data_IF_297586013330
#
_entry.id   IF_297586013330
#
_cell.length_a   1.000
_cell.length_b   1.000
_cell.length_c   1.000
_cell.angle_alpha   90.00
_cell.angle_beta   90.00
_cell.angle_gamma   90.00
#
_symmetry.space_group_name_H-M   'P 1'
#
loop_
_entity.id
_entity.type
_entity.pdbx_description
1 polymer ?
2 non-polymer ?
3 non-polymer ?
4 water ?
#
# COMPACT_ATOMS: atom_id res chain seq x y z
N UNK A 1 -11.68 7.74 20.38
CA UNK A 1 -12.20 6.43 19.86
C UNK A 1 -12.65 6.53 18.40
N UNK A 2 -11.78 6.07 17.47
CA UNK A 2 -12.03 6.08 16.03
C UNK A 2 -13.21 5.24 15.58
N UNK A 3 -13.65 4.32 16.43
CA UNK A 3 -14.77 3.47 16.10
C UNK A 3 -16.07 4.01 16.64
N UNK A 4 -15.97 5.08 17.42
CA UNK A 4 -17.13 5.70 18.04
C UNK A 4 -18.38 5.79 17.16
N UNK A 5 -18.20 6.11 15.88
CA UNK A 5 -19.34 6.24 14.99
C UNK A 5 -19.49 5.14 13.94
N UNK A 6 -18.65 4.12 14.01
CA UNK A 6 -18.67 3.03 13.02
C UNK A 6 -19.39 1.76 13.45
N UNK A 7 -19.66 1.63 14.75
CA UNK A 7 -20.30 0.42 15.27
C UNK A 7 -21.52 -0.11 14.52
N UNK A 8 -22.54 0.71 14.37
CA UNK A 8 -23.75 0.26 13.72
C UNK A 8 -23.62 -0.37 12.34
N UNK A 9 -22.89 0.27 11.43
CA UNK A 9 -22.74 -0.26 10.10
C UNK A 9 -21.40 -0.94 9.84
N UNK A 10 -20.70 -1.29 10.91
CA UNK A 10 -19.40 -1.92 10.82
C UNK A 10 -19.38 -3.21 9.98
N UNK A 11 -20.49 -3.93 9.96
CA UNK A 11 -20.57 -5.18 9.20
C UNK A 11 -21.35 -5.07 7.89
N UNK A 12 -21.79 -3.87 7.56
CA UNK A 12 -22.56 -3.65 6.33
C UNK A 12 -21.82 -4.16 5.11
N UNK A 13 -20.54 -3.86 5.05
CA UNK A 13 -19.75 -4.27 3.90
C UNK A 13 -19.76 -5.78 3.67
N UNK A 14 -19.85 -6.57 4.74
CA UNK A 14 -19.86 -8.02 4.60
C UNK A 14 -21.06 -8.50 3.80
N UNK A 15 -22.06 -7.64 3.65
CA UNK A 15 -23.24 -8.00 2.90
C UNK A 15 -23.02 -7.87 1.41
N UNK A 16 -22.09 -7.02 1.00
CA UNK A 16 -21.82 -6.84 -0.42
C UNK A 16 -21.06 -8.04 -0.98
N UNK A 17 -21.15 -8.24 -2.30
CA UNK A 17 -20.49 -9.36 -2.98
C UNK A 17 -19.01 -9.50 -2.64
N UNK A 18 -18.27 -8.43 -2.82
CA UNK A 18 -16.84 -8.47 -2.52
C UNK A 18 -16.61 -8.69 -1.04
N UNK A 19 -17.31 -7.90 -0.22
CA UNK A 19 -17.15 -8.03 1.22
C UNK A 19 -17.51 -9.42 1.70
N UNK A 20 -18.58 -9.98 1.14
CA UNK A 20 -19.02 -11.32 1.53
C UNK A 20 -17.91 -12.32 1.22
N UNK A 21 -17.24 -12.11 0.09
CA UNK A 21 -16.17 -12.99 -0.32
C UNK A 21 -14.98 -12.85 0.65
N UNK A 22 -14.63 -11.60 0.94
CA UNK A 22 -13.51 -11.37 1.82
C UNK A 22 -13.73 -11.99 3.19
N UNK A 23 -14.86 -11.69 3.81
CA UNK A 23 -15.14 -12.20 5.14
C UNK A 23 -15.23 -13.72 5.15
N UNK A 24 -15.70 -14.30 4.05
CA UNK A 24 -15.78 -15.75 3.95
C UNK A 24 -14.37 -16.34 3.92
N UNK A 25 -13.49 -15.77 3.11
CA UNK A 25 -12.15 -16.29 3.05
C UNK A 25 -11.40 -16.16 4.35
N UNK A 26 -11.59 -15.03 5.03
CA UNK A 26 -10.90 -14.79 6.29
C UNK A 26 -11.35 -15.79 7.35
N UNK A 27 -12.66 -16.03 7.46
CA UNK A 27 -13.12 -16.99 8.44
C UNK A 27 -12.52 -18.37 8.15
N UNK A 28 -12.53 -18.76 6.88
CA UNK A 28 -12.01 -20.06 6.48
C UNK A 28 -10.56 -20.20 6.92
N UNK A 29 -9.78 -19.13 6.72
CA UNK A 29 -8.38 -19.14 7.09
C UNK A 29 -8.25 -19.24 8.60
N UNK A 30 -9.08 -18.48 9.31
CA UNK A 30 -9.07 -18.47 10.77
C UNK A 30 -9.39 -19.87 11.32
N UNK A 31 -10.40 -20.49 10.73
CA UNK A 31 -10.81 -21.82 11.16
C UNK A 31 -9.64 -22.78 11.03
N UNK A 32 -8.81 -22.56 10.03
CA UNK A 32 -7.65 -23.42 9.83
C UNK A 32 -6.59 -23.32 10.92
N UNK A 33 -6.66 -22.30 11.75
CA UNK A 33 -5.69 -22.13 12.82
C UNK A 33 -6.27 -22.36 14.21
N UNK A 34 -7.60 -22.30 14.30
CA UNK A 34 -8.27 -22.49 15.59
C UNK A 34 -8.00 -23.85 16.21
N UNK A 35 -7.37 -23.86 17.38
CA UNK A 35 -7.06 -25.12 18.08
C UNK A 35 -8.16 -25.56 19.04
N UNK A 36 -8.07 -26.80 19.55
CA UNK A 36 -9.08 -27.30 20.49
C UNK A 36 -8.93 -26.52 21.79
N UNK A 37 -10.04 -26.32 22.49
CA UNK A 37 -9.97 -25.58 23.73
C UNK A 37 -11.32 -25.42 24.39
N UNK A 38 -11.30 -24.89 25.60
CA UNK A 38 -12.53 -24.68 26.34
C UNK A 38 -12.86 -23.21 26.46
N UNK A 39 -11.86 -22.41 26.83
CA UNK A 39 -12.07 -20.98 26.99
C UNK A 39 -11.33 -20.14 25.97
N UNK A 40 -12.05 -19.17 25.40
CA UNK A 40 -11.51 -18.26 24.42
C UNK A 40 -11.70 -16.82 24.85
N UNK A 41 -10.68 -16.01 24.62
CA UNK A 41 -10.72 -14.60 24.94
C UNK A 41 -10.36 -13.80 23.71
N UNK A 42 -11.27 -12.94 23.24
CA UNK A 42 -10.93 -12.11 22.10
C UNK A 42 -10.70 -10.68 22.57
N UNK A 43 -9.48 -10.18 22.38
CA UNK A 43 -9.15 -8.81 22.76
C UNK A 43 -9.55 -7.94 21.57
N UNK A 44 -10.39 -6.94 21.82
CA UNK A 44 -10.84 -6.09 20.73
C UNK A 44 -11.91 -6.83 19.97
N UNK A 45 -12.86 -7.42 20.68
CA UNK A 45 -13.94 -8.20 20.07
C UNK A 45 -14.94 -7.35 19.27
N UNK A 46 -14.78 -6.04 19.32
CA UNK A 46 -15.64 -5.14 18.57
C UNK A 46 -17.13 -5.45 18.56
N UNK A 47 -17.69 -5.72 17.38
CA UNK A 47 -19.11 -6.01 17.31
C UNK A 47 -19.38 -7.48 17.56
N UNK A 48 -18.35 -8.20 18.00
CA UNK A 48 -18.50 -9.61 18.30
C UNK A 48 -18.71 -10.53 17.12
N UNK A 49 -18.24 -10.13 15.95
CA UNK A 49 -18.40 -10.93 14.74
C UNK A 49 -17.84 -12.34 14.89
N UNK A 50 -16.66 -12.45 15.48
CA UNK A 50 -16.04 -13.74 15.67
C UNK A 50 -16.58 -14.46 16.88
N UNK A 51 -16.87 -13.71 17.94
CA UNK A 51 -17.42 -14.33 19.15
C UNK A 51 -18.65 -15.17 18.87
N UNK A 52 -19.57 -14.67 18.04
CA UNK A 52 -20.76 -15.45 17.76
C UNK A 52 -20.53 -16.59 16.78
N UNK A 53 -19.47 -16.52 16.00
CA UNK A 53 -19.20 -17.58 15.03
C UNK A 53 -18.28 -18.69 15.54
N UNK A 54 -17.45 -18.41 16.54
CA UNK A 54 -16.56 -19.43 17.06
C UNK A 54 -17.34 -20.41 17.96
N UNK A 55 -16.95 -21.69 17.93
CA UNK A 55 -17.55 -22.80 18.67
C UNK A 55 -17.20 -23.00 20.15
N UNK A 56 -16.11 -22.39 20.62
CA UNK A 56 -15.71 -22.55 22.02
C UNK A 56 -16.88 -22.39 23.00
N UNK A 57 -16.97 -23.29 23.99
CA UNK A 57 -18.01 -23.25 25.01
C UNK A 57 -17.90 -22.08 25.97
N UNK A 58 -16.68 -21.61 26.20
CA UNK A 58 -16.47 -20.49 27.10
C UNK A 58 -15.86 -19.31 26.33
N UNK A 59 -16.68 -18.28 26.07
CA UNK A 59 -16.20 -17.13 25.32
C UNK A 59 -16.29 -15.82 26.07
N UNK A 60 -15.20 -15.05 26.00
CA UNK A 60 -15.07 -13.77 26.68
C UNK A 60 -14.56 -12.68 25.72
N UNK A 61 -15.24 -11.55 25.68
CA UNK A 61 -14.80 -10.48 24.80
C UNK A 61 -14.42 -9.20 25.52
N UNK A 62 -13.20 -8.73 25.25
CA UNK A 62 -12.70 -7.49 25.84
C UNK A 62 -12.75 -6.41 24.77
N UNK A 63 -13.53 -5.37 25.03
CA UNK A 63 -13.70 -4.28 24.09
C UNK A 63 -13.78 -2.96 24.83
N UNK A 64 -12.85 -2.03 24.54
CA UNK A 64 -12.82 -0.73 25.19
C UNK A 64 -13.81 0.29 24.63
N UNK A 65 -14.14 0.18 23.35
CA UNK A 65 -15.06 1.13 22.74
C UNK A 65 -16.49 0.90 23.20
N UNK A 66 -17.06 1.89 23.87
CA UNK A 66 -18.43 1.78 24.36
C UNK A 66 -19.36 1.53 23.18
N UNK A 67 -19.11 2.22 22.08
CA UNK A 67 -19.91 2.10 20.86
C UNK A 67 -19.88 0.66 20.33
N UNK A 69 -18.80 -2.09 21.85
CA UNK A 69 -19.32 -2.93 22.91
C UNK A 69 -20.85 -2.98 22.95
N UNK A 70 -21.49 -1.83 22.76
CA UNK A 70 -22.94 -1.78 22.76
C UNK A 70 -23.50 -2.78 21.74
N UNK A 71 -22.92 -2.78 20.54
CA UNK A 71 -23.34 -3.69 19.49
C UNK A 71 -22.91 -5.12 19.74
N UNK A 72 -21.63 -5.30 20.06
CA UNK A 72 -21.10 -6.63 20.32
C UNK A 72 -21.88 -7.50 21.30
N UNK A 73 -22.16 -6.98 22.49
CA UNK A 73 -22.87 -7.78 23.46
C UNK A 73 -24.30 -8.09 23.03
N UNK A 74 -24.83 -7.25 22.14
CA UNK A 74 -26.17 -7.48 21.62
C UNK A 74 -26.11 -8.67 20.67
N UNK A 75 -25.13 -8.66 19.77
CA UNK A 75 -24.96 -9.70 18.77
C UNK A 75 -24.33 -11.00 19.26
N UNK A 76 -23.52 -10.94 20.30
CA UNK A 76 -22.91 -12.17 20.84
C UNK A 76 -23.18 -12.29 22.35
N UNK A 77 -24.47 -12.28 22.74
CA UNK A 77 -24.89 -12.38 24.13
C UNK A 77 -24.37 -13.59 24.90
N UNK A 78 -24.19 -14.71 24.21
CA UNK A 78 -23.70 -15.92 24.87
C UNK A 78 -22.34 -15.73 25.51
N UNK A 79 -21.63 -14.68 25.13
CA UNK A 79 -20.30 -14.45 25.69
C UNK A 79 -20.35 -13.42 26.80
N UNK A 80 -19.29 -13.38 27.60
CA UNK A 80 -19.19 -12.43 28.70
C UNK A 80 -18.44 -11.23 28.14
N UNK A 81 -19.07 -10.06 28.16
CA UNK A 81 -18.42 -8.86 27.63
C UNK A 81 -17.81 -7.96 28.70
N UNK A 82 -16.49 -7.74 28.58
CA UNK A 82 -15.76 -6.93 29.53
C UNK A 82 -15.21 -5.64 28.91
N UNK A 83 -15.44 -4.51 29.57
CA UNK A 83 -14.95 -3.22 29.07
C UNK A 83 -13.56 -2.98 29.64
N UNK A 84 -12.54 -3.24 28.83
CA UNK A 84 -11.16 -3.06 29.24
C UNK A 84 -10.24 -2.85 28.03
N UNK A 85 -8.96 -2.59 28.30
CA UNK A 85 -7.99 -2.38 27.25
C UNK A 85 -7.04 -3.57 27.17
N UNK A 86 -6.55 -3.86 25.97
CA UNK A 86 -5.63 -4.97 25.81
C UNK A 86 -4.40 -4.84 26.67
N UNK A 87 -3.98 -3.60 26.91
CA UNK A 87 -2.80 -3.33 27.72
C UNK A 87 -2.95 -3.80 29.18
N UNK A 88 -4.18 -3.89 29.67
CA UNK A 88 -4.42 -4.31 31.05
C UNK A 88 -5.65 -5.20 31.17
N UNK A 89 -5.48 -6.49 30.91
CA UNK A 89 -6.58 -7.44 30.99
C UNK A 89 -6.88 -7.80 32.45
N UNK A 90 -8.14 -7.59 32.89
CA UNK A 90 -8.60 -7.86 34.26
C UNK A 90 -8.83 -9.35 34.53
N UNK A 91 -7.84 -10.18 34.23
CA UNK A 91 -7.96 -11.61 34.47
C UNK A 91 -6.68 -12.09 35.10
N UNK A 92 -6.77 -13.15 35.93
CA UNK A 92 -5.58 -13.67 36.58
C UNK A 92 -4.79 -14.42 35.50
N UNK A 93 -3.52 -14.72 35.79
CA UNK A 93 -2.72 -15.43 34.82
C UNK A 93 -3.22 -16.84 34.52
N UNK A 94 -2.81 -17.35 33.37
CA UNK A 94 -3.17 -18.69 32.93
C UNK A 94 -4.65 -19.04 33.11
N UNK A 95 -5.52 -18.24 32.49
CA UNK A 95 -6.96 -18.48 32.61
C UNK A 95 -7.66 -18.85 31.30
N UNK A 96 -6.97 -18.70 30.17
CA UNK A 96 -7.57 -19.04 28.87
C UNK A 96 -6.77 -20.06 28.07
N UNK A 97 -7.47 -20.82 27.22
CA UNK A 97 -6.82 -21.81 26.38
C UNK A 97 -6.42 -21.17 25.07
N UNK A 98 -7.21 -20.18 24.62
CA UNK A 98 -6.96 -19.48 23.37
C UNK A 98 -7.26 -17.98 23.49
N UNK A 99 -6.35 -17.15 22.98
CA UNK A 99 -6.58 -15.72 22.98
C UNK A 99 -6.49 -15.26 21.52
N UNK A 100 -7.53 -14.58 21.06
CA UNK A 100 -7.61 -14.10 19.68
C UNK A 100 -7.46 -12.61 19.55
N UNK A 101 -6.67 -12.19 18.57
CA UNK A 101 -6.43 -10.78 18.27
C UNK A 101 -6.58 -10.61 16.76
N UNK A 102 -7.78 -10.26 16.33
CA UNK A 102 -8.06 -10.09 14.91
C UNK A 102 -8.10 -8.63 14.52
N UNK A 103 -7.12 -8.20 13.73
CA UNK A 103 -6.96 -6.82 13.26
C UNK A 103 -7.23 -5.82 14.40
N UNK A 104 -6.60 -6.08 15.53
CA UNK A 104 -6.76 -5.23 16.70
C UNK A 104 -5.45 -4.51 16.99
N UNK A 105 -4.34 -5.20 16.77
CA UNK A 105 -3.02 -4.62 17.00
C UNK A 105 -2.82 -3.35 16.16
N UNK A 106 -3.60 -3.23 15.09
CA UNK A 106 -3.54 -2.06 14.23
C UNK A 106 -4.05 -0.82 14.96
N UNK A 107 -4.81 -1.02 16.04
CA UNK A 107 -5.38 0.09 16.76
C UNK A 107 -5.05 0.24 18.24
N UNK A 108 -4.37 -0.74 18.83
CA UNK A 108 -4.04 -0.65 20.26
C UNK A 108 -3.06 0.49 20.50
N UNK A 109 -2.82 0.84 21.76
CA UNK A 109 -1.91 1.93 22.05
C UNK A 109 -0.49 1.44 22.27
N UNK A 110 -0.36 0.17 22.67
CA UNK A 110 0.94 -0.42 22.92
C UNK A 110 0.88 -1.87 22.48
N UNK A 111 1.50 -2.18 21.36
CA UNK A 111 1.48 -3.54 20.84
C UNK A 111 2.20 -4.56 21.70
N UNK A 112 3.44 -4.28 22.07
CA UNK A 112 4.20 -5.21 22.88
C UNK A 112 3.50 -5.50 24.20
N UNK A 113 2.90 -4.47 24.79
CA UNK A 113 2.22 -4.62 26.06
C UNK A 113 1.02 -5.53 25.91
N UNK A 114 0.23 -5.27 24.87
CA UNK A 114 -0.97 -6.06 24.57
C UNK A 114 -0.61 -7.54 24.37
N UNK A 115 0.52 -7.79 23.73
CA UNK A 115 0.98 -9.15 23.48
C UNK A 115 1.42 -9.80 24.78
N UNK A 116 2.01 -9.01 25.67
CA UNK A 116 2.44 -9.54 26.95
C UNK A 116 1.22 -9.95 27.75
N UNK A 117 0.23 -9.08 27.78
CA UNK A 117 -1.00 -9.36 28.49
C UNK A 117 -1.64 -10.63 27.94
N UNK A 118 -1.66 -10.75 26.62
CA UNK A 118 -2.24 -11.92 25.97
C UNK A 118 -1.57 -13.21 26.45
N UNK A 119 -0.24 -13.19 26.58
CA UNK A 119 0.48 -14.38 27.00
C UNK A 119 0.36 -14.69 28.49
N UNK A 120 0.23 -13.65 29.31
CA UNK A 120 0.09 -13.84 30.76
C UNK A 120 -1.23 -14.52 31.08
N UNK A 121 -2.28 -14.00 30.48
CA UNK A 121 -3.64 -14.48 30.63
C UNK A 121 -3.79 -15.86 30.02
N UNK A 122 -2.88 -16.18 29.12
CA UNK A 122 -2.89 -17.45 28.43
C UNK A 122 -2.29 -18.51 29.35
N UNK A 123 -2.93 -19.68 29.44
CA UNK A 123 -2.40 -20.71 30.31
C UNK A 123 -1.29 -21.50 29.61
N UNK A 124 -0.51 -22.29 30.38
CA UNK A 124 0.60 -23.09 29.86
C UNK A 124 0.36 -23.71 28.49
N UNK A 125 1.21 -23.36 27.53
CA UNK A 125 1.09 -23.89 26.18
C UNK A 125 -0.15 -23.36 25.47
N UNK A 126 -0.71 -22.29 26.02
CA UNK A 126 -1.90 -21.69 25.44
C UNK A 126 -1.67 -21.17 24.04
N UNK A 127 -2.72 -21.16 23.25
CA UNK A 127 -2.65 -20.71 21.87
C UNK A 127 -3.02 -19.24 21.69
N UNK A 128 -2.10 -18.48 21.12
CA UNK A 128 -2.33 -17.07 20.82
C UNK A 128 -2.47 -16.99 19.30
N UNK A 129 -3.64 -16.58 18.83
CA UNK A 129 -3.87 -16.44 17.40
C UNK A 129 -3.98 -14.96 17.06
N UNK A 130 -3.10 -14.50 16.17
CA UNK A 130 -3.09 -13.09 15.77
C UNK A 130 -3.37 -12.93 14.29
N UNK A 131 -4.24 -11.96 13.97
CA UNK A 131 -4.57 -11.69 12.59
C UNK A 131 -4.36 -10.22 12.31
N UNK A 132 -3.66 -9.92 11.22
CA UNK A 132 -3.41 -8.53 10.84
C UNK A 132 -3.59 -8.31 9.35
N UNK A 133 -3.81 -7.06 8.97
CA UNK A 133 -3.94 -6.70 7.55
C UNK A 133 -2.51 -6.47 7.09
N UNK A 134 -1.92 -7.51 6.51
CA UNK A 134 -0.54 -7.48 6.02
C UNK A 134 -0.25 -6.12 5.37
N UNK A 135 0.71 -5.41 5.93
CA UNK A 135 1.06 -4.08 5.45
C UNK A 135 1.44 -4.01 3.98
N UNK A 136 1.90 -5.14 3.42
CA UNK A 136 2.33 -5.18 2.03
C UNK A 136 1.29 -5.53 0.98
N UNK A 137 0.03 -5.63 1.38
CA UNK A 137 -0.99 -5.97 0.40
C UNK A 137 -1.64 -4.72 -0.18
N UNK A 138 -2.20 -4.82 -1.40
CA UNK A 138 -2.85 -3.67 -2.03
C UNK A 138 -3.96 -3.08 -1.16
N UNK A 139 -4.48 -3.89 -0.24
CA UNK A 139 -5.53 -3.41 0.68
C UNK A 139 -4.91 -2.40 1.64
N UNK A 140 -3.70 -2.70 2.09
CA UNK A 140 -3.02 -1.78 2.98
C UNK A 140 -2.84 -0.48 2.21
N UNK A 141 -2.51 -0.59 0.93
CA UNK A 141 -2.32 0.62 0.12
C UNK A 141 -3.60 1.45 0.18
N UNK A 142 -4.74 0.79 -0.02
CA UNK A 142 -6.02 1.49 0.02
C UNK A 142 -6.29 2.12 1.39
N UNK A 143 -6.11 1.33 2.45
CA UNK A 143 -6.38 1.85 3.78
C UNK A 143 -5.41 2.95 4.18
N UNK A 144 -4.14 2.82 3.80
CA UNK A 144 -3.20 3.88 4.13
C UNK A 144 -3.66 5.18 3.47
N UNK A 145 -4.07 5.09 2.20
CA UNK A 145 -4.55 6.26 1.48
C UNK A 145 -5.80 6.85 2.14
N UNK A 146 -6.76 5.98 2.43
CA UNK A 146 -7.99 6.40 3.07
C UNK A 146 -7.68 7.07 4.40
N UNK A 147 -6.69 6.52 5.11
CA UNK A 147 -6.29 7.07 6.39
C UNK A 147 -5.85 8.50 6.27
N UNK A 148 -4.78 8.73 5.48
CA UNK A 148 -4.27 10.09 5.29
C UNK A 148 -5.34 11.00 4.72
N UNK A 149 -6.32 10.39 4.05
CA UNK A 149 -7.42 11.14 3.47
C UNK A 149 -8.40 11.47 4.60
N UNK A 150 -8.03 11.10 5.82
CA UNK A 150 -8.86 11.38 6.98
C UNK A 150 -10.04 10.46 7.27
N UNK A 151 -10.13 9.32 6.59
CA UNK A 151 -11.24 8.39 6.83
C UNK A 151 -10.97 7.53 8.07
N UNK A 152 -11.99 7.38 8.90
CA UNK A 152 -11.89 6.59 10.11
C UNK A 152 -12.24 5.14 9.83
N UNK A 153 -11.62 4.20 10.56
CA UNK A 153 -10.64 4.42 11.63
C UNK A 153 -9.21 4.41 11.09
N UNK A 154 -9.10 4.30 9.78
CA UNK A 154 -7.81 4.21 9.11
C UNK A 154 -6.80 5.32 9.43
N UNK A 155 -7.29 6.52 9.67
CA UNK A 155 -6.39 7.63 9.98
C UNK A 155 -5.57 7.34 11.24
N UNK A 156 -6.09 6.49 12.11
CA UNK A 156 -5.39 6.16 13.34
C UNK A 156 -4.87 4.74 13.42
N UNK A 157 -4.73 4.09 12.28
CA UNK A 157 -4.25 2.71 12.24
C UNK A 157 -2.74 2.66 12.04
N UNK A 158 -2.14 1.52 12.36
CA UNK A 158 -0.71 1.31 12.16
C UNK A 158 -0.74 0.01 11.36
N UNK A 159 0.16 -0.16 10.41
CA UNK A 159 0.13 -1.39 9.63
C UNK A 159 1.29 -2.31 9.91
N UNK A 160 0.98 -3.58 10.07
CA UNK A 160 1.99 -4.58 10.38
C UNK A 160 2.13 -5.63 9.29
N UNK A 161 3.35 -6.15 9.18
CA UNK A 161 3.66 -7.18 8.21
C UNK A 161 3.96 -8.42 9.03
N UNK A 162 3.76 -9.60 8.45
CA UNK A 162 4.03 -10.84 9.17
C UNK A 162 5.43 -10.79 9.78
N UNK A 163 6.32 -10.07 9.12
CA UNK A 163 7.70 -9.94 9.60
C UNK A 163 7.72 -9.31 11.00
N UNK A 164 6.88 -8.29 11.21
CA UNK A 164 6.83 -7.61 12.50
C UNK A 164 6.34 -8.52 13.61
N UNK A 165 5.35 -9.36 13.31
CA UNK A 165 4.81 -10.26 14.31
C UNK A 165 5.89 -11.26 14.68
N UNK A 166 6.46 -11.93 13.69
CA UNK A 166 7.51 -12.90 13.93
C UNK A 166 8.64 -12.24 14.70
N UNK A 167 8.84 -10.96 14.44
CA UNK A 167 9.88 -10.21 15.13
C UNK A 167 9.53 -10.10 16.61
N UNK A 168 8.24 -9.99 16.91
CA UNK A 168 7.76 -9.85 18.28
C UNK A 168 7.47 -11.15 19.04
N UNK A 169 6.86 -12.11 18.35
CA UNK A 169 6.49 -13.36 19.00
C UNK A 169 7.39 -14.53 18.62
N UNK A 170 8.29 -14.31 17.67
CA UNK A 170 9.15 -15.40 17.25
C UNK A 170 8.40 -16.19 16.19
N UNK A 171 8.92 -17.36 15.80
CA UNK A 171 8.34 -18.25 14.78
C UNK A 171 7.02 -18.92 15.17
N UNK A 172 5.94 -18.60 14.45
CA UNK A 172 4.61 -19.18 14.72
C UNK A 172 4.58 -20.68 14.48
N UNK A 173 3.77 -21.36 15.29
CA UNK A 173 3.61 -22.80 15.21
C UNK A 173 2.82 -23.16 13.95
N UNK A 174 2.04 -22.20 13.45
CA UNK A 174 1.24 -22.40 12.26
C UNK A 174 0.87 -21.04 11.69
N UNK A 175 0.55 -21.00 10.40
CA UNK A 175 0.20 -19.76 9.73
C UNK A 175 -0.98 -19.94 8.82
N UNK A 176 -1.57 -18.82 8.43
CA UNK A 176 -2.71 -18.84 7.54
C UNK A 176 -2.74 -17.50 6.83
N UNK A 177 -3.40 -17.44 5.68
CA UNK A 177 -3.49 -16.20 4.92
C UNK A 177 -4.68 -16.23 4.01
N UNK A 178 -5.28 -15.07 3.77
CA UNK A 178 -6.45 -15.01 2.92
C UNK A 178 -6.61 -13.70 2.16
N UNK A 179 -7.32 -13.81 1.04
CA UNK A 179 -7.63 -12.69 0.16
C UNK A 179 -6.41 -12.17 -0.59
N UNK A 180 -6.15 -12.76 -1.76
CA UNK A 180 -5.02 -12.34 -2.58
C UNK A 180 -5.47 -11.40 -3.69
N UNK A 181 -6.78 -11.33 -3.94
CA UNK A 181 -7.27 -10.42 -4.96
C UNK A 181 -7.14 -8.99 -4.42
N UNK A 182 -7.31 -8.00 -5.27
CA UNK A 182 -7.18 -6.61 -4.84
C UNK A 182 -8.55 -5.96 -4.62
N UNK A 183 -8.58 -4.82 -3.91
CA UNK A 183 -9.80 -4.07 -3.62
C UNK A 183 -10.70 -3.82 -4.83
N UNK A 184 -10.12 -3.62 -6.00
CA UNK A 184 -10.93 -3.34 -7.17
C UNK A 184 -11.15 -4.55 -8.08
N UNK A 185 -11.04 -5.73 -7.50
CA UNK A 185 -11.22 -6.96 -8.24
C UNK A 185 -12.62 -7.10 -8.80
N UNK A 186 -12.72 -7.80 -9.92
CA UNK A 186 -14.01 -8.05 -10.55
C UNK A 186 -14.31 -9.55 -10.50
N UNK A 187 -15.58 -9.91 -10.28
CA UNK A 187 -16.02 -11.30 -10.19
C UNK A 187 -16.02 -11.99 -11.55
N UNK A 188 -16.00 -13.33 -11.58
CA UNK A 188 -15.98 -14.26 -10.45
C UNK A 188 -14.74 -14.10 -9.56
N UNK A 189 -14.98 -13.75 -8.31
CA UNK A 189 -13.91 -13.50 -7.36
C UNK A 189 -12.87 -14.59 -7.16
N UNK A 190 -13.23 -15.85 -7.35
CA UNK A 190 -12.24 -16.90 -7.17
C UNK A 190 -11.14 -16.80 -8.21
N UNK A 191 -11.48 -16.40 -9.43
CA UNK A 191 -10.48 -16.23 -10.47
C UNK A 191 -9.54 -15.11 -10.03
N UNK A 192 -10.14 -13.95 -9.73
CA UNK A 192 -9.40 -12.79 -9.28
C UNK A 192 -8.46 -13.17 -8.15
N UNK A 193 -8.98 -13.97 -7.22
CA UNK A 193 -8.19 -14.39 -6.06
C UNK A 193 -6.99 -15.25 -6.45
N UNK A 194 -7.21 -16.28 -7.26
CA UNK A 194 -6.08 -17.12 -7.67
C UNK A 194 -5.07 -16.26 -8.44
N UNK A 195 -5.60 -15.34 -9.26
CA UNK A 195 -4.77 -14.43 -10.05
C UNK A 195 -3.90 -13.58 -9.14
N UNK A 196 -4.50 -13.03 -8.10
CA UNK A 196 -3.74 -12.21 -7.18
C UNK A 196 -2.60 -12.97 -6.56
N UNK A 197 -2.79 -14.27 -6.35
CA UNK A 197 -1.74 -15.09 -5.75
C UNK A 197 -0.57 -15.16 -6.72
N UNK A 198 -0.88 -15.56 -7.95
CA UNK A 198 0.11 -15.70 -9.02
C UNK A 198 0.84 -14.38 -9.32
N UNK A 199 0.16 -13.26 -9.11
CA UNK A 199 0.76 -11.96 -9.38
C UNK A 199 1.77 -11.62 -8.30
N UNK A 200 1.77 -12.40 -7.22
CA UNK A 200 2.71 -12.16 -6.14
C UNK A 200 2.18 -11.30 -4.99
N UNK A 201 0.90 -10.98 -5.01
CA UNK A 201 0.30 -10.16 -3.96
C UNK A 201 0.47 -10.76 -2.57
N UNK A 202 0.76 -9.92 -1.59
CA UNK A 202 0.82 -10.38 -0.21
C UNK A 202 -0.67 -10.51 0.11
N UNK A 203 -1.06 -11.43 0.98
CA UNK A 203 -2.50 -11.52 1.25
C UNK A 203 -3.00 -10.33 2.05
N UNK A 204 -4.32 -10.12 2.05
CA UNK A 204 -4.89 -9.02 2.80
C UNK A 204 -4.86 -9.40 4.30
N UNK A 205 -4.96 -10.69 4.59
CA UNK A 205 -4.95 -11.13 5.97
C UNK A 205 -3.91 -12.20 6.26
N UNK A 206 -3.06 -11.91 7.24
CA UNK A 206 -2.07 -12.87 7.66
C UNK A 206 -2.47 -13.35 9.05
N UNK A 207 -2.39 -14.66 9.29
CA UNK A 207 -2.73 -15.25 10.59
C UNK A 207 -1.60 -16.12 11.10
N UNK A 208 -1.30 -15.96 12.39
CA UNK A 208 -0.26 -16.74 13.03
C UNK A 208 -0.72 -17.28 14.39
N UNK A 209 -0.27 -18.48 14.75
CA UNK A 209 -0.62 -19.10 16.03
C UNK A 209 0.65 -19.38 16.82
N UNK A 210 0.72 -18.84 18.04
CA UNK A 210 1.89 -19.03 18.90
C UNK A 210 1.53 -19.65 20.25
N UNK A 211 2.36 -20.59 20.68
CA UNK A 211 2.18 -21.25 21.97
C UNK A 211 3.39 -20.96 22.86
N UNK B 1 18.24 16.68 0.95
CA UNK B 1 18.08 15.89 -0.31
C UNK B 1 18.05 14.38 -0.07
N UNK B 2 16.87 13.76 -0.18
CA UNK B 2 16.68 12.33 0.02
C UNK B 2 17.54 11.43 -0.87
N UNK B 3 17.79 11.89 -2.10
CA UNK B 3 18.59 11.13 -3.06
C UNK B 3 20.08 11.42 -2.92
N UNK B 4 20.45 12.20 -1.90
CA UNK B 4 21.83 12.58 -1.65
C UNK B 4 22.86 11.46 -1.77
N UNK B 5 22.44 10.22 -1.52
CA UNK B 5 23.39 9.11 -1.60
C UNK B 5 22.86 7.92 -2.38
N UNK B 6 21.87 8.15 -3.24
CA UNK B 6 21.29 7.07 -4.01
C UNK B 6 21.66 7.13 -5.49
N UNK B 7 22.20 8.27 -5.93
CA UNK B 7 22.57 8.47 -7.31
C UNK B 7 23.36 7.34 -7.96
N UNK B 8 24.41 6.86 -7.30
CA UNK B 8 25.22 5.79 -7.88
C UNK B 8 24.54 4.44 -8.05
N UNK B 9 23.84 3.98 -7.02
CA UNK B 9 23.16 2.69 -7.09
C UNK B 9 21.71 2.81 -7.55
N UNK B 10 21.26 4.03 -7.82
CA UNK B 10 19.89 4.27 -8.25
C UNK B 10 19.40 3.29 -9.32
N UNK B 11 20.16 3.13 -10.39
CA UNK B 11 19.76 2.24 -11.48
C UNK B 11 20.08 0.76 -11.29
N UNK B 12 20.75 0.43 -10.19
CA UNK B 12 21.15 -0.94 -9.88
C UNK B 12 20.03 -1.98 -10.04
N UNK B 13 18.94 -1.78 -9.34
CA UNK B 13 17.81 -2.71 -9.39
C UNK B 13 17.42 -3.12 -10.81
N UNK B 14 17.44 -2.16 -11.73
CA UNK B 14 17.09 -2.44 -13.12
C UNK B 14 17.91 -3.58 -13.70
N UNK B 15 18.92 -4.01 -12.96
CA UNK B 15 19.78 -5.11 -13.39
C UNK B 15 19.23 -6.47 -13.00
N UNK B 16 18.39 -6.54 -11.97
CA UNK B 16 17.80 -7.81 -11.55
C UNK B 16 16.70 -8.22 -12.52
N UNK B 17 16.36 -9.51 -12.56
CA UNK B 17 15.32 -10.02 -13.46
C UNK B 17 13.98 -9.28 -13.43
N UNK B 18 13.44 -9.08 -12.22
CA UNK B 18 12.17 -8.38 -12.08
C UNK B 18 12.39 -6.92 -12.47
N UNK B 19 13.44 -6.32 -11.90
CA UNK B 19 13.75 -4.93 -12.21
C UNK B 19 13.83 -4.75 -13.72
N UNK B 20 14.57 -5.63 -14.38
CA UNK B 20 14.70 -5.56 -15.82
C UNK B 20 13.32 -5.55 -16.48
N UNK B 21 12.47 -6.47 -16.05
CA UNK B 21 11.12 -6.58 -16.59
C UNK B 21 10.29 -5.33 -16.37
N UNK B 22 10.29 -4.86 -15.11
CA UNK B 22 9.54 -3.68 -14.73
C UNK B 22 9.93 -2.46 -15.56
N UNK B 23 11.21 -2.08 -15.48
CA UNK B 23 11.68 -0.90 -16.20
C UNK B 23 11.44 -0.97 -17.70
N UNK B 24 11.50 -2.18 -18.27
CA UNK B 24 11.26 -2.34 -19.69
C UNK B 24 9.79 -2.08 -19.97
N UNK B 25 8.95 -2.57 -19.07
CA UNK B 25 7.51 -2.36 -19.23
C UNK B 25 7.16 -0.89 -19.12
N UNK B 26 7.84 -0.20 -18.21
CA UNK B 26 7.58 1.23 -18.05
C UNK B 26 8.01 1.98 -19.30
N UNK B 27 9.19 1.64 -19.82
CA UNK B 27 9.69 2.29 -21.02
C UNK B 27 8.70 2.14 -22.17
N UNK B 28 8.16 0.93 -22.32
CA UNK B 28 7.21 0.69 -23.38
C UNK B 28 5.98 1.58 -23.23
N UNK B 29 5.43 1.63 -22.03
CA UNK B 29 4.24 2.45 -21.79
C UNK B 29 4.54 3.94 -22.03
N UNK B 30 5.69 4.40 -21.55
CA UNK B 30 6.10 5.80 -21.71
C UNK B 30 6.25 6.17 -23.18
N UNK B 31 7.01 5.38 -23.93
CA UNK B 31 7.20 5.68 -25.34
C UNK B 31 5.88 5.66 -26.10
N UNK B 32 4.95 4.80 -25.68
CA UNK B 32 3.68 4.72 -26.35
C UNK B 32 2.84 5.98 -26.18
N UNK B 33 3.17 6.77 -25.16
CA UNK B 33 2.42 7.98 -24.86
C UNK B 33 3.12 9.28 -25.28
N UNK B 34 4.41 9.18 -25.60
CA UNK B 34 5.18 10.35 -26.02
C UNK B 34 4.75 10.81 -27.42
N UNK B 35 4.36 12.09 -27.54
CA UNK B 35 3.91 12.70 -28.79
C UNK B 35 5.02 13.23 -29.70
N UNK B 36 4.63 13.70 -30.90
CA UNK B 36 5.59 14.25 -31.87
C UNK B 36 6.12 15.57 -31.31
N UNK B 37 7.34 15.96 -31.70
CA UNK B 37 7.89 17.20 -31.19
C UNK B 37 9.39 17.32 -31.35
N UNK B 38 9.90 18.54 -31.16
CA UNK B 38 11.33 18.79 -31.30
C UNK B 38 12.02 18.96 -29.95
N UNK B 39 11.35 19.65 -29.03
CA UNK B 39 11.95 19.91 -27.72
C UNK B 39 11.25 19.26 -26.52
N UNK B 40 12.07 18.72 -25.63
CA UNK B 40 11.61 18.05 -24.43
C UNK B 40 12.28 18.56 -23.18
N UNK B 41 11.49 18.74 -22.13
CA UNK B 41 12.00 19.17 -20.83
C UNK B 41 11.62 18.11 -19.80
N UNK B 42 12.59 17.58 -19.07
CA UNK B 42 12.23 16.63 -18.02
C UNK B 42 12.54 17.23 -16.67
N UNK B 43 11.50 17.48 -15.89
CA UNK B 43 11.64 18.05 -14.55
C UNK B 43 11.93 16.91 -13.58
N UNK B 44 13.06 17.01 -12.88
CA UNK B 44 13.44 15.94 -11.98
C UNK B 44 14.00 14.81 -12.82
N UNK B 45 14.85 15.16 -13.78
CA UNK B 45 15.46 14.19 -14.70
C UNK B 45 16.40 13.18 -14.02
N UNK B 46 16.74 13.43 -12.76
CA UNK B 46 17.61 12.51 -12.03
C UNK B 46 18.88 12.07 -12.71
N UNK B 47 19.01 10.76 -12.95
CA UNK B 47 20.21 10.22 -13.57
C UNK B 47 20.11 10.12 -15.09
N UNK B 48 19.18 10.90 -15.67
CA UNK B 48 19.01 10.92 -17.11
C UNK B 48 18.62 9.62 -17.78
N UNK B 49 18.04 8.71 -17.02
CA UNK B 49 17.63 7.42 -17.56
C UNK B 49 16.69 7.58 -18.76
N UNK B 50 15.75 8.51 -18.68
CA UNK B 50 14.81 8.73 -19.77
C UNK B 50 15.35 9.67 -20.84
N UNK B 51 16.11 10.67 -20.42
CA UNK B 51 16.69 11.63 -21.36
C UNK B 51 17.59 10.88 -22.35
N UNK B 52 18.37 9.95 -21.82
CA UNK B 52 19.27 9.16 -22.63
C UNK B 52 18.53 8.23 -23.59
N UNK B 53 17.22 8.10 -23.42
CA UNK B 53 16.47 7.18 -24.27
C UNK B 53 15.35 7.76 -25.11
N UNK B 54 15.15 9.07 -25.10
CA UNK B 54 14.06 9.65 -25.90
C UNK B 54 14.47 10.30 -27.22
N UNK B 55 13.66 10.09 -28.28
CA UNK B 55 13.84 10.60 -29.65
C UNK B 55 14.04 12.10 -29.85
N UNK B 56 13.41 12.92 -29.00
CA UNK B 56 13.51 14.37 -29.13
C UNK B 56 14.92 14.92 -29.38
N UNK B 57 15.09 15.63 -30.50
CA UNK B 57 16.35 16.24 -30.92
C UNK B 57 16.91 17.25 -29.94
N UNK B 58 16.04 18.01 -29.31
CA UNK B 58 16.48 19.01 -28.34
C UNK B 58 15.85 18.72 -26.97
N UNK B 59 16.67 18.26 -26.03
CA UNK B 59 16.14 17.98 -24.70
C UNK B 59 16.91 18.57 -23.53
N UNK B 60 16.14 19.06 -22.56
CA UNK B 60 16.71 19.67 -21.37
C UNK B 60 16.29 18.92 -20.10
N UNK B 61 17.22 18.82 -19.16
CA UNK B 61 16.92 18.15 -17.91
C UNK B 61 17.05 19.09 -16.73
N UNK B 62 15.98 19.23 -15.95
CA UNK B 62 16.02 20.07 -14.75
C UNK B 62 16.12 19.14 -13.55
N UNK B 63 17.16 19.31 -12.75
CA UNK B 63 17.38 18.47 -11.58
C UNK B 63 18.04 19.23 -10.44
N UNK B 64 17.31 19.43 -9.34
CA UNK B 64 17.81 20.16 -8.16
C UNK B 64 18.89 19.44 -7.36
N UNK B 65 18.86 18.11 -7.37
CA UNK B 65 19.87 17.35 -6.63
C UNK B 65 21.20 17.36 -7.36
N UNK B 66 22.23 17.87 -6.69
CA UNK B 66 23.55 17.90 -7.29
C UNK B 66 24.10 16.48 -7.38
N UNK B 67 23.73 15.66 -6.41
CA UNK B 67 24.16 14.27 -6.37
C UNK B 67 23.66 13.54 -7.62
N UNK B 69 22.26 14.93 -10.29
CA UNK B 69 22.72 15.72 -11.44
C UNK B 69 24.10 15.30 -11.92
N UNK B 70 25.01 15.11 -10.97
CA UNK B 70 26.37 14.69 -11.29
C UNK B 70 26.34 13.44 -12.18
N UNK B 71 25.45 12.51 -11.85
CA UNK B 71 25.31 11.27 -12.62
C UNK B 71 24.58 11.52 -13.93
N UNK B 72 23.47 12.25 -13.86
CA UNK B 72 22.69 12.53 -15.05
C UNK B 72 23.45 13.21 -16.18
N UNK B 73 24.10 14.33 -15.88
CA UNK B 73 24.85 15.06 -16.90
C UNK B 73 25.89 14.16 -17.53
N UNK B 74 26.25 13.10 -16.81
CA UNK B 74 27.24 12.16 -17.28
C UNK B 74 26.61 11.09 -18.18
N UNK B 75 25.53 10.47 -17.71
CA UNK B 75 24.86 9.42 -18.47
C UNK B 75 24.01 9.91 -19.62
N UNK B 76 23.73 11.21 -19.65
CA UNK B 76 22.93 11.79 -20.73
C UNK B 76 23.54 13.15 -21.06
N UNK B 77 24.76 13.13 -21.64
CA UNK B 77 25.49 14.34 -22.03
C UNK B 77 24.88 15.09 -23.19
N UNK B 78 24.15 14.40 -24.06
CA UNK B 78 23.56 15.06 -25.22
C UNK B 78 22.39 15.96 -24.86
N UNK B 79 22.19 16.20 -23.57
CA UNK B 79 21.10 17.07 -23.15
C UNK B 79 21.67 18.17 -22.28
N UNK B 80 20.95 19.29 -22.20
CA UNK B 80 21.39 20.42 -21.39
C UNK B 80 20.89 20.24 -19.96
N UNK B 81 21.81 20.14 -19.01
CA UNK B 81 21.41 19.95 -17.63
C UNK B 81 21.37 21.24 -16.83
N UNK B 82 20.18 21.57 -16.35
CA UNK B 82 19.94 22.78 -15.57
C UNK B 82 19.66 22.46 -14.11
N UNK B 83 20.40 23.11 -13.22
CA UNK B 83 20.21 22.89 -11.79
C UNK B 83 19.18 23.87 -11.25
N UNK B 84 17.94 23.42 -11.14
CA UNK B 84 16.84 24.25 -10.63
C UNK B 84 15.70 23.36 -10.09
N UNK B 85 14.68 23.99 -9.54
CA UNK B 85 13.53 23.26 -9.01
C UNK B 85 12.35 23.39 -9.94
N UNK B 86 11.44 22.41 -9.90
CA UNK B 86 10.28 22.45 -10.76
C UNK B 86 9.35 23.58 -10.41
N UNK B 87 9.48 24.09 -9.19
CA UNK B 87 8.66 25.19 -8.72
C UNK B 87 9.03 26.51 -9.38
N UNK B 88 10.24 26.56 -9.93
CA UNK B 88 10.71 27.78 -10.59
C UNK B 88 11.63 27.42 -11.76
N UNK B 89 11.04 27.16 -12.92
CA UNK B 89 11.81 26.82 -14.09
C UNK B 89 12.43 28.07 -14.70
N UNK B 90 13.76 28.06 -14.89
CA UNK B 90 14.47 29.21 -15.46
C UNK B 90 14.32 29.29 -16.98
N UNK B 91 13.10 29.20 -17.48
CA UNK B 91 12.84 29.26 -18.91
C UNK B 91 11.68 30.18 -19.21
N UNK B 92 11.69 30.81 -20.40
CA UNK B 92 10.58 31.70 -20.72
C UNK B 92 9.38 30.80 -21.07
N UNK B 93 8.19 31.39 -21.11
CA UNK B 93 7.01 30.61 -21.43
C UNK B 93 7.04 30.10 -22.84
N UNK B 94 6.18 29.13 -23.13
CA UNK B 94 6.07 28.52 -24.45
C UNK B 94 7.43 28.23 -25.06
N UNK B 95 8.18 27.32 -24.47
CA UNK B 95 9.49 26.99 -25.01
C UNK B 95 9.74 25.51 -25.23
N UNK B 96 8.81 24.66 -24.83
CA UNK B 96 8.98 23.22 -25.01
C UNK B 96 7.74 22.60 -25.65
N UNK B 97 7.95 21.55 -26.43
CA UNK B 97 6.84 20.86 -27.07
C UNK B 97 6.30 19.82 -26.11
N UNK B 98 7.20 19.26 -25.32
CA UNK B 98 6.83 18.24 -24.35
C UNK B 98 7.55 18.44 -23.03
N UNK B 99 6.80 18.29 -21.94
CA UNK B 99 7.37 18.38 -20.60
C UNK B 99 7.09 17.04 -19.95
N UNK B 100 8.12 16.45 -19.34
CA UNK B 100 7.96 15.16 -18.70
C UNK B 100 8.21 15.18 -17.19
N UNK B 101 7.28 14.57 -16.46
CA UNK B 101 7.36 14.45 -15.00
C UNK B 101 7.14 12.97 -14.75
N UNK B 102 8.23 12.26 -14.46
CA UNK B 102 8.16 10.84 -14.21
C UNK B 102 8.56 10.57 -12.76
N UNK B 103 7.58 10.14 -11.97
CA UNK B 103 7.78 9.86 -10.54
C UNK B 103 8.57 10.98 -9.87
N UNK B 104 8.22 12.22 -10.21
CA UNK B 104 8.85 13.39 -9.64
C UNK B 104 7.89 14.11 -8.69
N UNK B 105 6.62 14.19 -9.08
CA UNK B 105 5.63 14.86 -8.24
C UNK B 105 5.60 14.32 -6.81
N UNK B 106 5.93 13.05 -6.61
CA UNK B 106 5.93 12.51 -5.28
C UNK B 106 7.06 13.06 -4.40
N UNK B 107 7.96 13.84 -4.99
CA UNK B 107 9.08 14.39 -4.22
C UNK B 107 9.18 15.91 -4.19
N UNK B 108 8.44 16.58 -5.06
CA UNK B 108 8.51 18.04 -5.11
C UNK B 108 7.95 18.69 -3.85
N UNK B 109 8.16 20.00 -3.71
CA UNK B 109 7.67 20.75 -2.58
C UNK B 109 6.20 21.10 -2.76
N UNK B 110 5.91 21.76 -3.87
CA UNK B 110 4.56 22.22 -4.18
C UNK B 110 4.09 21.66 -5.52
N UNK B 111 3.28 20.61 -5.47
CA UNK B 111 2.78 19.95 -6.68
C UNK B 111 1.99 20.85 -7.63
N UNK B 112 1.13 21.71 -7.09
CA UNK B 112 0.35 22.58 -7.95
C UNK B 112 1.22 23.59 -8.69
N UNK B 113 2.23 24.12 -8.00
CA UNK B 113 3.11 25.10 -8.62
C UNK B 113 3.96 24.44 -9.70
N UNK B 114 4.47 23.25 -9.39
CA UNK B 114 5.27 22.51 -10.35
C UNK B 114 4.46 22.34 -11.64
N UNK B 115 3.20 21.92 -11.52
CA UNK B 115 2.34 21.73 -12.67
C UNK B 115 2.03 23.04 -13.38
N UNK B 116 1.95 24.14 -12.64
CA UNK B 116 1.69 25.43 -13.27
C UNK B 116 2.90 25.82 -14.13
N UNK B 117 4.09 25.60 -13.57
CA UNK B 117 5.33 25.91 -14.27
C UNK B 117 5.44 25.05 -15.53
N UNK B 118 5.12 23.76 -15.41
CA UNK B 118 5.20 22.87 -16.54
C UNK B 118 4.31 23.37 -17.66
N UNK B 119 3.10 23.80 -17.31
CA UNK B 119 2.19 24.30 -18.32
C UNK B 119 2.65 25.62 -18.91
N UNK B 120 3.25 26.47 -18.08
CA UNK B 120 3.73 27.77 -18.53
C UNK B 120 4.80 27.67 -19.62
N UNK B 121 5.79 26.81 -19.40
CA UNK B 121 6.88 26.64 -20.35
C UNK B 121 6.52 25.77 -21.54
N UNK B 122 5.27 25.36 -21.61
CA UNK B 122 4.81 24.52 -22.71
C UNK B 122 4.33 25.37 -23.88
N UNK B 123 4.81 25.07 -25.07
CA UNK B 123 4.41 25.82 -26.26
C UNK B 123 2.94 25.59 -26.57
N UNK B 124 2.35 26.41 -27.46
CA UNK B 124 0.94 26.20 -27.78
C UNK B 124 0.77 24.87 -28.51
N UNK B 125 -0.09 24.01 -27.98
CA UNK B 125 -0.31 22.72 -28.58
C UNK B 125 0.63 21.71 -27.93
N UNK B 126 1.33 22.16 -26.91
CA UNK B 126 2.27 21.29 -26.21
C UNK B 126 1.56 20.19 -25.44
N UNK B 127 2.34 19.24 -24.94
CA UNK B 127 1.79 18.13 -24.19
C UNK B 127 2.57 17.87 -22.91
N UNK B 128 1.84 17.70 -21.82
CA UNK B 128 2.43 17.42 -20.52
C UNK B 128 2.24 15.92 -20.27
N UNK B 129 3.32 15.23 -19.94
CA UNK B 129 3.23 13.80 -19.67
C UNK B 129 3.67 13.52 -18.25
N UNK B 130 2.75 12.99 -17.45
CA UNK B 130 3.06 12.69 -16.07
C UNK B 130 2.98 11.20 -15.77
N UNK B 131 3.95 10.71 -15.00
CA UNK B 131 3.99 9.32 -14.61
C UNK B 131 4.16 9.30 -13.11
N UNK B 132 3.30 8.54 -12.42
CA UNK B 132 3.39 8.45 -10.96
C UNK B 132 3.30 7.00 -10.53
N UNK B 133 3.76 6.72 -9.31
CA UNK B 133 3.64 5.37 -8.77
C UNK B 133 2.22 5.37 -8.20
N UNK B 134 1.26 4.85 -8.96
CA UNK B 134 -0.13 4.83 -8.50
C UNK B 134 -0.18 4.42 -7.03
N UNK B 135 -0.78 5.29 -6.22
CA UNK B 135 -0.88 5.10 -4.79
C UNK B 135 -1.64 3.88 -4.33
N UNK B 136 -2.52 3.37 -5.17
CA UNK B 136 -3.33 2.22 -4.81
C UNK B 136 -2.71 0.88 -5.17
N UNK B 137 -1.53 0.89 -5.80
CA UNK B 137 -0.90 -0.37 -6.19
C UNK B 137 -0.08 -0.99 -5.06
N UNK B 138 0.12 -2.32 -5.12
CA UNK B 138 0.90 -3.01 -4.09
C UNK B 138 2.29 -2.42 -3.90
N UNK B 139 2.83 -1.78 -4.94
CA UNK B 139 4.15 -1.17 -4.84
C UNK B 139 4.10 0.03 -3.91
N UNK B 140 2.97 0.73 -3.93
CA UNK B 140 2.78 1.88 -3.07
C UNK B 140 2.82 1.40 -1.63
N UNK B 141 2.25 0.22 -1.40
CA UNK B 141 2.21 -0.36 -0.07
C UNK B 141 3.61 -0.63 0.41
N UNK B 142 4.45 -1.11 -0.50
CA UNK B 142 5.84 -1.42 -0.17
C UNK B 142 6.67 -0.16 0.12
N UNK B 143 6.49 0.87 -0.68
CA UNK B 143 7.26 2.08 -0.45
C UNK B 143 6.79 2.85 0.76
N UNK B 144 5.48 2.85 1.02
CA UNK B 144 5.00 3.57 2.20
C UNK B 144 5.60 2.88 3.43
N UNK B 145 5.70 1.56 3.38
CA UNK B 145 6.28 0.84 4.51
C UNK B 145 7.77 1.12 4.61
N UNK B 146 8.46 1.06 3.47
CA UNK B 146 9.89 1.35 3.49
C UNK B 146 10.09 2.76 4.03
N UNK B 147 9.28 3.70 3.57
CA UNK B 147 9.36 5.08 4.03
C UNK B 147 9.20 5.17 5.53
N UNK B 148 8.25 4.39 6.06
CA UNK B 148 7.99 4.34 7.49
C UNK B 148 9.22 3.85 8.24
N UNK B 149 9.83 2.80 7.70
CA UNK B 149 11.00 2.22 8.32
C UNK B 149 12.26 3.04 8.07
N UNK B 150 12.08 4.28 7.62
CA UNK B 150 13.23 5.14 7.37
C UNK B 150 13.73 5.22 5.94
N UNK B 151 14.00 4.06 5.34
CA UNK B 151 14.51 3.98 3.96
C UNK B 151 14.27 5.18 3.03
N UNK B 152 15.36 5.76 2.54
CA UNK B 152 15.28 6.90 1.62
C UNK B 152 15.10 6.41 0.19
N UNK B 153 14.46 7.20 -0.67
CA UNK B 153 13.87 8.52 -0.40
C UNK B 153 12.40 8.45 -0.01
N UNK B 154 11.89 7.23 0.10
CA UNK B 154 10.50 6.99 0.42
C UNK B 154 9.97 7.67 1.67
N UNK B 155 10.84 7.94 2.63
CA UNK B 155 10.42 8.61 3.86
C UNK B 155 9.85 10.00 3.54
N UNK B 156 10.30 10.58 2.44
CA UNK B 156 9.89 11.92 2.03
C UNK B 156 8.85 11.94 0.91
N UNK B 157 8.40 10.77 0.48
CA UNK B 157 7.44 10.72 -0.62
C UNK B 157 5.98 10.88 -0.28
N UNK B 158 5.23 11.42 -1.23
CA UNK B 158 3.79 11.57 -1.12
C UNK B 158 3.35 10.65 -2.26
N UNK B 159 2.14 10.09 -2.21
CA UNK B 159 1.71 9.21 -3.28
C UNK B 159 0.42 9.67 -3.92
N UNK B 160 0.37 9.57 -5.25
CA UNK B 160 -0.78 10.02 -6.00
C UNK B 160 -1.51 8.95 -6.77
N UNK B 161 -2.82 9.10 -6.88
CA UNK B 161 -3.63 8.17 -7.62
C UNK B 161 -3.99 8.91 -8.89
N UNK B 162 -4.39 8.20 -9.93
CA UNK B 162 -4.72 8.87 -11.16
C UNK B 162 -5.83 9.89 -10.92
N UNK B 163 -6.64 9.65 -9.89
CA UNK B 163 -7.72 10.58 -9.56
C UNK B 163 -7.16 11.92 -9.11
N UNK B 164 -6.06 11.87 -8.35
CA UNK B 164 -5.44 13.09 -7.88
C UNK B 164 -5.00 13.92 -9.08
N UNK B 165 -4.38 13.27 -10.07
CA UNK B 165 -3.94 13.97 -11.25
C UNK B 165 -5.10 14.54 -12.03
N UNK B 166 -6.20 13.79 -12.11
CA UNK B 166 -7.34 14.29 -12.85
C UNK B 166 -7.91 15.53 -12.17
N UNK B 167 -7.82 15.57 -10.84
CA UNK B 167 -8.33 16.71 -10.09
C UNK B 167 -7.44 17.93 -10.33
N UNK B 168 -6.16 17.69 -10.57
CA UNK B 168 -5.19 18.77 -10.77
C UNK B 168 -5.11 19.27 -12.20
N UNK B 169 -5.16 18.35 -13.16
CA UNK B 169 -5.03 18.72 -14.56
C UNK B 169 -6.27 18.54 -15.41
N UNK B 170 -7.28 17.90 -14.83
CA UNK B 170 -8.50 17.65 -15.58
C UNK B 170 -8.36 16.32 -16.30
N UNK B 171 -9.36 15.91 -17.08
CA UNK B 171 -9.28 14.63 -17.81
C UNK B 171 -8.16 14.62 -18.85
N UNK B 172 -7.23 13.66 -18.73
CA UNK B 172 -6.11 13.57 -19.69
C UNK B 172 -6.61 13.34 -21.11
N UNK B 173 -5.72 13.52 -22.08
CA UNK B 173 -6.06 13.31 -23.49
C UNK B 173 -5.85 11.85 -23.81
N UNK B 174 -4.86 11.25 -23.14
CA UNK B 174 -4.55 9.85 -23.34
C UNK B 174 -3.92 9.32 -22.05
N UNK B 175 -3.87 8.00 -21.91
CA UNK B 175 -3.32 7.40 -20.70
C UNK B 175 -2.48 6.19 -20.97
N UNK B 176 -1.65 5.83 -20.00
CA UNK B 176 -0.79 4.66 -20.12
C UNK B 176 -0.73 3.96 -18.77
N UNK B 177 -0.39 2.68 -18.75
CA UNK B 177 -0.32 1.91 -17.50
C UNK B 177 0.73 0.81 -17.61
N UNK B 178 1.41 0.51 -16.51
CA UNK B 178 2.40 -0.56 -16.57
C UNK B 178 2.71 -1.19 -15.23
N UNK B 179 3.01 -2.50 -15.28
CA UNK B 179 3.38 -3.29 -14.12
C UNK B 179 2.24 -3.60 -13.16
N UNK B 180 1.45 -4.61 -13.50
CA UNK B 180 0.35 -5.00 -12.63
C UNK B 180 0.79 -6.10 -11.67
N UNK B 181 1.98 -6.65 -11.85
CA UNK B 181 2.46 -7.68 -10.95
C UNK B 181 2.89 -7.00 -9.66
N UNK B 182 2.98 -7.78 -8.60
CA UNK B 182 3.36 -7.24 -7.31
C UNK B 182 4.85 -7.35 -7.09
N UNK B 183 5.39 -6.58 -6.15
CA UNK B 183 6.82 -6.59 -5.83
C UNK B 183 7.38 -8.00 -5.63
N UNK B 184 6.54 -8.93 -5.20
CA UNK B 184 7.02 -10.29 -4.96
C UNK B 184 6.58 -11.30 -5.99
N UNK B 185 6.38 -10.85 -7.22
CA UNK B 185 5.98 -11.74 -8.28
C UNK B 185 7.11 -12.73 -8.56
N UNK B 186 6.75 -13.86 -9.15
CA UNK B 186 7.71 -14.89 -9.49
C UNK B 186 7.62 -15.12 -10.99
N UNK B 187 8.77 -15.34 -11.65
CA UNK B 187 8.82 -15.57 -13.09
C UNK B 187 8.12 -16.87 -13.47
N UNK B 188 7.62 -16.99 -14.72
CA UNK B 188 7.64 -16.00 -15.81
C UNK B 188 6.83 -14.74 -15.50
N UNK B 189 7.50 -13.60 -15.57
CA UNK B 189 6.89 -12.32 -15.26
C UNK B 189 5.72 -11.85 -16.10
N UNK B 190 5.66 -12.21 -17.37
CA UNK B 190 4.53 -11.76 -18.16
C UNK B 190 3.23 -12.34 -17.61
N UNK B 191 3.29 -13.58 -17.12
CA UNK B 191 2.12 -14.26 -16.55
C UNK B 191 1.73 -13.53 -15.27
N UNK B 192 2.72 -13.29 -14.42
CA UNK B 192 2.50 -12.58 -13.17
C UNK B 192 1.79 -11.26 -13.45
N UNK B 193 2.23 -10.56 -14.51
CA UNK B 193 1.63 -9.29 -14.86
C UNK B 193 0.16 -9.44 -15.26
N UNK B 194 -0.12 -10.39 -16.14
CA UNK B 194 -1.49 -10.61 -16.57
C UNK B 194 -2.36 -11.00 -15.36
N UNK B 195 -1.75 -11.70 -14.41
CA UNK B 195 -2.45 -12.12 -13.21
C UNK B 195 -2.85 -10.90 -12.41
N UNK B 196 -1.88 -10.04 -12.15
CA UNK B 196 -2.13 -8.82 -11.40
C UNK B 196 -3.27 -8.01 -11.99
N UNK B 197 -3.33 -7.95 -13.31
CA UNK B 197 -4.40 -7.18 -13.93
C UNK B 197 -5.74 -7.84 -13.58
N UNK B 198 -5.82 -9.16 -13.74
CA UNK B 198 -7.05 -9.89 -13.44
C UNK B 198 -7.38 -9.83 -11.93
N UNK B 199 -6.33 -9.75 -11.10
CA UNK B 199 -6.51 -9.67 -9.66
C UNK B 199 -7.22 -8.40 -9.26
N UNK B 200 -7.18 -7.40 -10.15
CA UNK B 200 -7.82 -6.13 -9.84
C UNK B 200 -6.77 -5.12 -9.40
N UNK B 201 -5.51 -5.55 -9.42
CA UNK B 201 -4.40 -4.68 -9.03
C UNK B 201 -4.39 -3.39 -9.82
N UNK B 202 -3.87 -2.35 -9.20
CA UNK B 202 -3.74 -1.05 -9.82
C UNK B 202 -2.30 -1.07 -10.36
N UNK B 203 -2.05 -0.45 -11.51
CA UNK B 203 -0.68 -0.48 -12.04
C UNK B 203 0.35 0.23 -11.16
N UNK B 204 1.58 -0.25 -11.18
CA UNK B 204 2.64 0.39 -10.40
C UNK B 204 2.89 1.78 -11.01
N UNK B 205 2.75 1.88 -12.32
CA UNK B 205 2.95 3.15 -13.01
C UNK B 205 1.73 3.61 -13.79
N UNK B 206 1.26 4.81 -13.48
CA UNK B 206 0.13 5.38 -14.20
C UNK B 206 0.67 6.56 -15.02
N UNK B 207 0.29 6.62 -16.29
CA UNK B 207 0.73 7.68 -17.20
C UNK B 207 -0.45 8.43 -17.82
N UNK B 208 -0.32 9.75 -17.83
CA UNK B 208 -1.35 10.58 -18.41
C UNK B 208 -0.74 11.67 -19.28
N UNK B 209 -1.46 12.07 -20.32
CA UNK B 209 -0.98 13.11 -21.22
C UNK B 209 -2.04 14.21 -21.31
N UNK B 210 -1.67 15.43 -20.96
CA UNK B 210 -2.57 16.55 -21.01
C UNK B 210 -2.10 17.58 -22.03
N UNK B 211 -3.00 18.43 -22.48
CA UNK B 211 -2.64 19.46 -23.45
C UNK B 211 -3.20 20.82 -23.10
#
# INVERSE_FOLDING_TARGET
DPFASLAEAYEAWYGTPLGAYVIAEEERALKGLLPPGESLLEVGAGTGYWLRRLPYPQKVGVEPSEAXLAVGRRRAPEATWVRAWGEALPFPGESFDVVLLFTTLEFVEDVERVLLEARRVLRPGGALVVGVLEALSPWAALYRRLGEKGVLPWAQARFLAREDLKALLGPPEAEGEAVFLAPEAHPPYEEADLAGRRAGNRPALYLGRWR
DPFASLAEAYEAWYGTPLGAYVIAEEERALKGLLPPGESLLEVGAGTGYWLRRLPYPQKVGVEPSEAXLAVGRRRAPEATWVRAWGEALPFPGESFDVVLLFTTLEFVEDVERVLLEARRVLRPGGALVVGVLEALSPWAALYRRLGEKGVLPWAQARFLAREDLKALLGPPEAEGEAVFLAPEAHPPYEEADLAGRRAGNRPALYLGRWR
#
